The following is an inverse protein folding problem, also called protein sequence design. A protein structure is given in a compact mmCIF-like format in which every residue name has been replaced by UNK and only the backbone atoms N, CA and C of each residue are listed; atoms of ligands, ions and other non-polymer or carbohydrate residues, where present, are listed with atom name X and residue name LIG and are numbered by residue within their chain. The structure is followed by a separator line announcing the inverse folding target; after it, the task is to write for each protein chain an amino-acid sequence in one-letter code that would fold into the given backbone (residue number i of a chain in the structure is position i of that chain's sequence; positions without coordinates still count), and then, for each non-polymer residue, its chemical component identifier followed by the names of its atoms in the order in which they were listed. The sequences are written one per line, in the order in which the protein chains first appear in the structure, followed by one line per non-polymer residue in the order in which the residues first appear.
data_IF_137702221383
#
_entry.id   IF_137702221383
#
_cell.length_a   1.000
_cell.length_b   1.000
_cell.length_c   1.000
_cell.angle_alpha   90.00
_cell.angle_beta   90.00
_cell.angle_gamma   90.00
#
_symmetry.space_group_name_H-M   'P 1'
#
loop_
_entity.id
_entity.type
_entity.pdbx_description
1 polymer ?
#
# COMPACT_ATOMS: atom_id res chain seq x y z
N UNK A 1 -15.72 -23.72 26.50
CA UNK A 1 -15.75 -23.79 24.96
C UNK A 1 -15.79 -22.63 24.97
N UNK A 2 -15.40 -21.33 25.08
CA UNK A 2 -15.90 -19.94 24.98
C UNK A 2 -14.86 -18.86 24.59
N UNK A 3 -13.51 -19.06 25.35
CA UNK A 3 -12.10 -18.68 24.62
C UNK A 3 -11.60 -17.98 23.43
N UNK A 4 -11.46 -19.37 22.78
CA UNK A 4 -11.51 -19.49 21.19
C UNK A 4 -12.36 -18.38 19.88
N UNK A 5 -13.77 -18.41 20.79
CA UNK A 5 -14.67 -18.35 19.88
C UNK A 5 -14.49 -16.19 19.68
N UNK A 6 -13.98 -16.04 21.47
CA UNK A 6 -13.79 -14.43 21.74
C UNK A 6 -12.76 -14.08 21.20
N UNK A 7 -11.32 -15.01 21.48
CA UNK A 7 -10.28 -14.51 20.78
C UNK A 7 -10.37 -14.00 19.05
N UNK A 8 -11.10 -15.49 18.56
CA UNK A 8 -11.02 -14.92 16.94
C UNK A 8 -12.10 -13.83 16.65
N UNK A 9 -12.48 -13.35 17.25
CA UNK A 9 -13.91 -12.33 17.32
C UNK A 9 -12.87 -10.62 17.26
N UNK A 10 -11.81 -10.72 18.18
CA UNK A 10 -11.08 -9.44 18.43
C UNK A 10 -9.82 -9.64 17.34
N UNK A 11 -9.07 -10.57 16.66
CA UNK A 11 -8.40 -10.94 15.48
C UNK A 11 -9.16 -10.69 14.17
N UNK A 12 -10.39 -10.74 14.27
CA UNK A 12 -11.23 -10.33 12.75
C UNK A 12 -11.45 -8.83 12.95
N UNK A 13 -11.74 -8.49 14.38
CA UNK A 13 -11.87 -7.02 14.59
C UNK A 13 -10.38 -5.79 13.93
N UNK A 14 -9.72 -6.88 14.51
CA UNK A 14 -8.43 -5.95 14.29
C UNK A 14 -8.26 -6.12 12.79
N UNK A 15 -8.30 -7.23 12.40
CA UNK A 15 -7.76 -7.40 10.84
C UNK A 15 -8.75 -6.81 9.69
N UNK A 16 -9.93 -6.46 10.13
CA UNK A 16 -11.48 -5.49 9.20
C UNK A 16 -10.72 -4.14 9.46
N UNK A 17 -10.49 -3.54 10.85
CA UNK A 17 -9.69 -2.10 11.18
C UNK A 17 -8.78 -2.29 10.23
N UNK A 18 -7.39 -2.98 10.31
CA UNK A 18 -6.19 -2.60 9.58
C UNK A 18 -6.66 -2.63 8.00
N UNK A 19 -7.41 -3.53 7.59
CA UNK A 19 -7.51 -4.11 5.92
C UNK A 19 -8.12 -2.62 5.64
N UNK A 20 -9.30 -1.51 6.62
CA UNK A 20 -9.86 -0.89 5.91
C UNK A 20 -9.11 0.62 5.94
N UNK A 21 -7.71 0.70 6.79
CA UNK A 21 -6.74 1.37 6.65
C UNK A 21 -5.84 1.46 5.64
N UNK A 22 -5.74 0.12 4.95
CA UNK A 22 -4.61 0.00 4.53
C UNK A 22 -5.57 0.61 2.39
N UNK A 23 -7.04 -0.10 2.76
CA UNK A 23 -7.36 0.46 1.80
C UNK A 23 -7.66 2.45 1.46
N UNK A 24 -8.01 2.58 2.73
CA UNK A 24 -7.88 3.98 2.63
C UNK A 24 -6.29 4.62 2.05
N UNK A 25 -5.16 4.47 2.86
CA UNK A 25 -4.06 4.67 2.08
C UNK A 25 -3.83 4.55 0.40
N UNK A 26 -4.09 3.25 0.06
CA UNK A 26 -4.43 2.91 -1.23
C UNK A 26 -5.22 4.17 -1.92
N UNK A 27 -6.53 4.15 -1.63
CA UNK A 27 -6.96 5.84 -2.01
C UNK A 27 -6.83 6.31 -2.51
N UNK A 28 -5.87 7.13 -1.30
CA UNK A 28 -5.18 8.05 -0.88
C UNK A 28 -3.95 8.00 -2.01
N UNK A 29 -3.45 7.25 -2.78
CA UNK A 29 -2.18 6.89 -3.15
C UNK A 29 -2.94 7.03 -4.57
N UNK A 30 -3.48 6.61 -4.78
CA UNK A 30 -4.35 6.82 -6.42
C UNK A 30 -4.82 8.02 -6.77
N UNK A 31 -5.85 8.45 -6.14
CA UNK A 31 -5.52 10.16 -6.24
C UNK A 31 -5.06 10.93 -6.23
N UNK A 32 -3.58 10.52 -5.84
CA UNK A 32 -2.81 11.49 -6.12
C UNK A 32 -1.69 11.20 -7.12
N UNK A 33 -2.16 9.95 -7.98
CA UNK A 33 -1.54 9.54 -8.99
C UNK A 33 -2.91 10.26 -10.01
N UNK A 34 -3.78 9.98 -9.88
CA UNK A 34 -4.69 10.83 -11.45
C UNK A 34 -4.76 12.65 -10.80
N UNK A 35 -3.81 13.46 -9.77
CA UNK A 35 -3.43 14.44 -9.55
C UNK A 35 -2.07 14.45 -9.67
N UNK A 36 -1.31 14.00 -11.06
CA UNK A 36 0.34 13.54 -10.90
C UNK A 36 1.01 13.67 -10.18
N UNK A 37 0.86 13.30 -9.32
CA UNK A 37 1.36 13.22 -7.84
C UNK A 37 1.83 14.96 -7.62
N UNK A 38 0.79 15.69 -7.41
CA UNK A 38 0.44 17.44 -7.47
C UNK A 38 1.88 18.17 -8.59
N UNK A 39 2.36 17.52 -9.36
CA UNK A 39 3.48 18.34 -10.41
C UNK A 39 2.84 18.51 -11.70
N UNK A 40 3.39 19.89 -11.74
CA UNK A 40 2.81 20.58 -12.74
C UNK A 40 3.32 20.03 -13.94
N UNK A 41 3.31 19.41 -15.62
CA UNK A 41 4.41 19.10 -16.43
C UNK A 41 5.37 19.97 -16.38
N UNK A 42 5.53 20.99 -17.22
CA UNK A 42 6.74 22.24 -16.97
C UNK A 42 7.23 22.61 -15.62
N UNK A 43 7.21 21.85 -14.75
CA UNK A 43 7.80 21.87 -13.61
C UNK A 43 8.50 21.02 -12.81
N UNK A 44 8.46 19.24 -14.07
CA UNK A 44 8.94 18.20 -13.62
C UNK A 44 10.66 18.28 -13.98
N UNK A 45 11.56 17.82 -13.07
CA UNK A 45 12.79 18.26 -13.11
C UNK A 45 12.84 16.21 -12.58
N UNK A 46 14.57 15.87 -12.35
CA UNK A 46 14.74 14.85 -12.71
C UNK A 46 14.93 14.11 -10.76
N UNK A 47 14.71 15.39 -9.93
CA UNK A 47 14.55 15.12 -8.56
C UNK A 47 13.33 14.79 -8.49
N UNK A 48 12.00 14.79 -8.72
CA UNK A 48 10.63 14.38 -9.00
C UNK A 48 10.29 12.59 -9.94
N UNK A 49 11.43 12.54 -10.58
CA UNK A 49 11.65 11.17 -11.07
C UNK A 49 12.03 10.20 -9.94
N UNK A 50 13.32 11.20 -9.52
CA UNK A 50 13.67 9.97 -8.10
C UNK A 50 12.95 9.98 -7.58
N UNK A 51 12.17 10.73 -6.67
CA UNK A 51 11.01 10.36 -5.68
C UNK A 51 9.52 9.35 -5.88
N UNK A 52 9.09 9.30 -7.30
CA UNK A 52 8.34 8.07 -8.35
C UNK A 52 9.14 7.08 -8.13
N UNK A 53 9.96 7.01 -8.27
CA UNK A 53 11.17 5.57 -8.19
C UNK A 53 11.33 5.06 -7.12
N UNK A 54 11.35 5.67 -6.37
CA UNK A 54 11.02 5.57 -4.57
C UNK A 54 9.78 5.02 -4.23
N UNK A 55 8.54 5.70 -4.65
CA UNK A 55 7.65 5.33 -4.57
C UNK A 55 7.01 4.08 -5.03
N UNK A 56 7.75 3.98 -6.15
CA UNK A 56 7.50 2.76 -7.23
C UNK A 56 8.41 1.20 -6.53
N UNK A 57 9.23 1.83 -5.82
CA UNK A 57 9.91 0.18 -5.19
C UNK A 57 9.65 0.41 -4.18
N UNK A 58 8.51 0.87 -2.92
CA UNK A 58 8.14 0.83 -1.80
C UNK A 58 7.18 -0.32 -2.39
N UNK A 59 6.05 0.20 -3.29
CA UNK A 59 4.70 -0.39 -3.83
C UNK A 59 5.33 -1.62 -4.26
N UNK A 60 6.36 -1.82 -5.06
CA UNK A 60 6.78 -3.52 -5.76
C UNK A 60 7.00 -3.98 -4.42
N UNK A 61 8.11 -3.53 -3.60
CA UNK A 61 8.24 -4.68 -2.46
C UNK A 61 6.92 -5.22 -1.26
N UNK A 62 5.75 -4.32 -1.55
CA UNK A 62 4.62 -4.69 -0.83
C UNK A 62 4.05 -5.56 -1.92
N UNK A 63 3.79 -5.66 -2.92
CA UNK A 63 3.39 -6.30 -3.91
C UNK A 63 3.49 -7.82 -4.36
N UNK A 64 5.42 -8.03 -4.28
CA UNK A 64 5.89 -9.23 -4.31
C UNK A 64 6.00 -10.35 -3.10
N UNK A 65 6.26 -8.92 -2.08
CA UNK A 65 5.93 -10.20 -0.61
C UNK A 65 4.31 -10.75 -0.71
N UNK A 66 3.40 -9.54 -1.43
CA UNK A 66 1.99 -9.80 -1.20
C UNK A 66 1.47 -11.43 -2.15
N UNK A 67 2.30 -11.24 -3.47
CA UNK A 67 2.10 -12.26 -4.43
C UNK A 67 2.76 -13.48 -4.77
N UNK A 68 3.66 -13.81 -3.89
CA UNK A 68 5.12 -14.30 -4.03
C UNK A 68 5.80 -14.46 -5.18
N UNK A 69 6.26 -13.29 -5.54
CA UNK A 69 6.73 -12.64 -6.91
C UNK A 69 8.39 -12.07 -6.91
N UNK A 70 9.12 -11.51 -7.74
CA UNK A 70 10.89 -11.21 -7.34
C UNK A 70 11.42 -12.00 -6.15
N UNK A 71 11.98 -11.48 -5.09
CA UNK A 71 12.65 -11.98 -4.21
C UNK A 71 12.14 -12.69 -3.74
N UNK A 72 10.81 -13.03 -3.56
CA UNK A 72 9.90 -13.65 -2.69
C UNK A 72 9.24 -14.64 -3.55
N UNK A 73 9.78 -14.98 -4.95
CA UNK A 73 9.26 -16.34 -5.62
C UNK A 73 10.29 -17.68 -5.27
N UNK A 74 9.45 -18.44 -4.67
CA UNK A 74 10.12 -19.84 -4.35
C UNK A 74 9.87 -21.15 -5.89
#
# INVERSE_FOLDING_TARGET
MTRLATDNAKALDAFMTTKSQIDAMLERLKALSDDHFATHPDEIHWGNVGTLNHYASLLRRITDSAFREGEHAE
#
